data_IF_136563028372
#
_entry.id   IF_136563028372
#
_cell.length_a   1.000
_cell.length_b   1.000
_cell.length_c   1.000
_cell.angle_alpha   90.00
_cell.angle_beta   90.00
_cell.angle_gamma   90.00
#
_symmetry.space_group_name_H-M   'P 1'
#
loop_
_entity.id
_entity.type
_entity.pdbx_description
1 polymer ?
2 polymer ?
3 water ?
#
loop_
_entity_poly.entity_id
_entity_poly.type
_entity_poly.pdbx_seq_one_letter_code
_entity_poly.pdbx_strand_id
1 'polydeoxyribonucleotide' '(DT)(DC)(DA)(DC)(DG)(5CM)(DT)(DG)(DC)(DG)(DT)(DG)(DA)' ?
#
# COMPACT_ATOMS: atom_id res chain seq x y z
N UNK C 1 -21.55 -4.03 16.13
CA UNK C 1 -20.40 -4.89 15.91
C UNK C 1 -20.01 -5.55 17.23
N UNK C 2 -18.82 -6.15 17.29
CA UNK C 2 -18.38 -6.87 18.48
C UNK C 2 -17.00 -6.35 18.87
N UNK C 3 -16.50 -6.64 20.08
CA UNK C 3 -15.17 -6.16 20.47
C UNK C 3 -14.10 -6.67 19.53
N UNK C 4 -12.98 -5.94 19.51
CA UNK C 4 -11.88 -6.28 18.61
C UNK C 4 -11.23 -7.61 19.01
N UNK C 5 -11.02 -7.82 20.31
CA UNK C 5 -10.43 -9.05 20.81
C UNK C 5 -11.44 -10.19 20.95
N UNK C 6 -12.52 -10.15 20.17
CA UNK C 6 -13.56 -11.18 20.26
C UNK C 6 -13.15 -12.41 19.48
N UNK C 7 -13.39 -13.57 20.08
CA UNK C 7 -13.01 -14.86 19.51
C UNK C 7 -14.22 -15.54 18.89
N UNK C 8 -14.08 -15.97 17.64
CA UNK C 8 -15.08 -16.82 17.03
C UNK C 8 -15.89 -16.14 15.94
N UNK C 9 -17.02 -16.75 15.59
CA UNK C 9 -17.80 -16.25 14.44
C UNK C 9 -18.40 -14.88 14.71
N UNK C 10 -18.54 -14.10 13.63
CA UNK C 10 -19.23 -12.82 13.65
C UNK C 10 -20.70 -13.09 13.30
N UNK C 11 -21.64 -12.64 14.12
CA UNK C 11 -23.06 -12.98 13.90
C UNK C 11 -23.61 -12.26 12.68
N UNK C 12 -24.10 -13.03 11.70
CA UNK C 12 -24.69 -12.50 10.51
C UNK C 12 -23.90 -12.77 9.24
N UNK C 13 -22.61 -13.06 9.36
CA UNK C 13 -21.78 -13.40 8.21
C UNK C 13 -21.56 -14.91 8.21
N UNK C 14 -22.43 -15.69 7.56
CA UNK C 14 -22.26 -17.16 7.59
C UNK C 14 -21.03 -17.61 6.82
N UNK C 15 -20.76 -18.91 6.83
CA UNK C 15 -19.69 -19.46 6.01
C UNK C 15 -20.06 -19.32 4.55
N UNK C 16 -19.19 -18.66 3.77
CA UNK C 16 -19.39 -18.54 2.34
C UNK C 16 -19.62 -17.14 1.81
N UNK C 17 -19.67 -16.12 2.68
CA UNK C 17 -19.85 -14.75 2.20
C UNK C 17 -18.59 -14.25 1.51
N UNK C 18 -18.78 -13.34 0.56
CA UNK C 18 -17.70 -12.93 -0.34
C UNK C 18 -17.67 -11.41 -0.47
N UNK C 19 -16.69 -10.77 0.17
CA UNK C 19 -16.37 -9.38 -0.10
C UNK C 19 -15.27 -9.29 -1.16
N UNK C 20 -15.24 -8.17 -1.87
CA UNK C 20 -14.27 -7.98 -2.95
C UNK C 20 -12.94 -7.42 -2.45
N UNK C 21 -12.96 -6.53 -1.47
CA UNK C 21 -11.75 -5.93 -0.92
C UNK C 21 -11.63 -6.27 0.55
N UNK C 22 -10.41 -6.13 1.07
CA UNK C 22 -10.15 -6.46 2.46
C UNK C 22 -10.66 -5.39 3.42
N UNK C 23 -10.96 -4.18 2.94
CA UNK C 23 -11.59 -3.19 3.80
C UNK C 23 -13.03 -3.57 4.09
N UNK C 24 -13.72 -4.17 3.13
CA UNK C 24 -15.04 -4.69 3.42
C UNK C 24 -14.97 -5.85 4.41
N UNK C 25 -13.99 -6.73 4.25
CA UNK C 25 -13.82 -7.83 5.20
C UNK C 25 -13.54 -7.28 6.59
N UNK C 26 -12.87 -6.13 6.66
CA UNK C 26 -12.56 -5.47 7.94
C UNK C 26 -13.79 -4.87 8.59
N UNK C 27 -14.50 -4.01 7.85
CA UNK C 27 -15.74 -3.39 8.33
C UNK C 27 -16.75 -4.43 8.78
N UNK C 28 -16.79 -5.55 8.08
CA UNK C 28 -17.63 -6.67 8.50
C UNK C 28 -17.20 -7.21 9.86
N UNK C 29 -15.98 -6.93 10.27
CA UNK C 29 -15.46 -7.41 11.53
C UNK C 29 -14.89 -8.80 11.50
N UNK C 30 -15.01 -9.51 10.38
CA UNK C 30 -14.51 -10.88 10.28
C UNK C 30 -12.99 -10.90 10.39
N UNK C 31 -12.33 -9.96 9.71
CA UNK C 31 -10.87 -9.79 9.78
C UNK C 31 -10.56 -8.30 9.77
N UNK C 32 -10.25 -7.76 10.95
CA UNK C 32 -10.08 -6.31 11.12
C UNK C 32 -8.83 -5.70 10.52
N UNK C 33 -7.67 -6.35 10.47
CA UNK C 33 -6.50 -5.72 9.85
C UNK C 33 -6.70 -5.52 8.35
N UNK C 34 -6.43 -4.29 7.89
CA UNK C 34 -6.58 -3.97 6.48
C UNK C 34 -5.58 -4.73 5.62
N UNK C 35 -4.40 -5.03 6.17
CA UNK C 35 -3.34 -5.62 5.36
C UNK C 35 -2.77 -6.87 6.02
N UNK C 36 -2.61 -6.86 7.35
CA UNK C 36 -1.89 -7.92 8.02
C UNK C 36 -2.59 -9.25 7.85
N UNK C 37 -1.80 -10.31 7.71
CA UNK C 37 -2.39 -11.64 7.56
C UNK C 37 -3.09 -12.10 8.81
N UNK C 38 -2.48 -11.87 9.97
CA UNK C 38 -3.01 -12.32 11.25
C UNK C 38 -3.54 -11.13 12.02
N UNK C 39 -4.61 -11.36 12.77
CA UNK C 39 -5.13 -10.40 13.75
C UNK C 39 -4.98 -11.02 15.12
N UNK C 40 -4.18 -10.40 15.98
CA UNK C 40 -3.97 -10.96 17.30
C UNK C 40 -3.27 -10.00 18.23
N UNK C 41 -3.42 -10.28 19.51
CA UNK C 41 -2.67 -9.60 20.57
C UNK C 41 -1.84 -10.66 21.29
N UNK C 42 -0.53 -10.42 21.38
CA UNK C 42 0.37 -11.43 21.92
C UNK C 42 -0.02 -11.87 23.34
N UNK C 43 -0.84 -11.08 24.03
CA UNK C 43 -1.26 -11.40 25.38
C UNK C 43 -2.57 -12.19 25.43
N UNK C 44 -3.17 -12.51 24.29
CA UNK C 44 -4.52 -13.08 24.30
C UNK C 44 -4.68 -14.22 23.31
N UNK C 45 -4.38 -13.96 22.04
CA UNK C 45 -4.56 -14.97 21.02
C UNK C 45 -4.71 -14.32 19.66
N UNK C 46 -5.06 -15.16 18.69
CA UNK C 46 -5.33 -14.72 17.32
C UNK C 46 -6.81 -14.88 17.02
N UNK C 47 -7.42 -13.85 16.45
CA UNK C 47 -8.85 -13.83 16.22
C UNK C 47 -9.24 -14.14 14.77
N UNK C 48 -8.35 -13.88 13.82
CA UNK C 48 -8.66 -14.12 12.41
C UNK C 48 -7.38 -14.02 11.59
N UNK C 49 -7.31 -14.83 10.52
CA UNK C 49 -6.21 -14.74 9.58
C UNK C 49 -6.71 -14.94 8.16
N UNK C 50 -5.86 -14.53 7.22
CA UNK C 50 -6.17 -14.51 5.79
C UNK C 50 -5.13 -15.35 5.06
N UNK C 51 -5.58 -16.14 4.07
CA UNK C 51 -4.70 -16.90 3.20
C UNK C 51 -4.68 -16.24 1.83
N UNK C 52 -3.59 -15.53 1.54
CA UNK C 52 -3.42 -14.83 0.27
C UNK C 52 -2.21 -15.34 -0.51
N UNK C 53 -1.86 -16.60 -0.29
CA UNK C 53 -0.74 -17.22 -0.98
C UNK C 53 0.55 -16.48 -0.80
N UNK C 54 0.87 -16.09 0.43
CA UNK C 54 2.08 -15.32 0.67
C UNK C 54 3.34 -16.18 0.63
N UNK C 55 3.28 -17.37 1.20
CA UNK C 55 4.47 -18.18 1.43
C UNK C 55 4.52 -19.34 0.45
N UNK C 56 5.68 -19.51 -0.20
CA UNK C 56 5.83 -20.53 -1.23
C UNK C 56 5.56 -21.94 -0.72
N UNK C 57 5.66 -22.15 0.59
CA UNK C 57 5.18 -23.39 1.19
C UNK C 57 3.70 -23.23 1.48
N UNK C 58 3.31 -23.35 2.75
CA UNK C 58 1.94 -23.10 3.19
C UNK C 58 0.94 -23.91 2.37
N UNK C 59 1.07 -25.23 2.46
CA UNK C 59 0.22 -26.12 1.68
C UNK C 59 -1.22 -26.01 2.17
N UNK C 60 -2.14 -25.83 1.23
CA UNK C 60 -3.55 -25.62 1.52
C UNK C 60 -4.32 -26.86 1.06
N UNK C 61 -4.99 -27.52 2.02
CA UNK C 61 -5.71 -28.75 1.73
C UNK C 61 -7.17 -28.68 2.17
N UNK C 62 -7.70 -27.49 2.39
CA UNK C 62 -9.10 -27.34 2.73
C UNK C 62 -9.38 -27.36 4.22
N UNK C 63 -9.72 -28.54 4.75
CA UNK C 63 -9.90 -28.67 6.19
C UNK C 63 -8.59 -28.52 6.94
N UNK C 64 -7.46 -28.76 6.28
CA UNK C 64 -6.14 -28.64 6.87
C UNK C 64 -5.30 -27.69 6.02
N UNK C 65 -4.52 -26.83 6.66
CA UNK C 65 -3.53 -26.05 5.94
C UNK C 65 -2.41 -25.66 6.88
N UNK C 66 -1.20 -25.55 6.32
CA UNK C 66 -0.07 -24.99 7.04
C UNK C 66 0.05 -23.50 6.74
N UNK C 67 0.64 -22.78 7.69
CA UNK C 67 0.64 -21.32 7.64
C UNK C 67 1.92 -20.83 8.29
N UNK C 68 2.39 -19.66 7.86
CA UNK C 68 3.65 -19.10 8.33
C UNK C 68 3.43 -17.70 8.87
N UNK C 69 4.19 -17.34 9.92
CA UNK C 69 3.97 -16.10 10.64
C UNK C 69 4.60 -14.89 9.99
N UNK C 70 4.70 -13.81 10.78
CA UNK C 70 5.19 -12.52 10.33
C UNK C 70 6.58 -12.25 10.87
N UNK C 71 7.34 -11.43 10.15
CA UNK C 71 8.66 -11.02 10.56
C UNK C 71 9.67 -11.13 9.43
N UNK C 72 10.76 -10.38 9.56
CA UNK C 72 11.83 -10.40 8.58
C UNK C 72 11.44 -9.85 7.23
N UNK C 85 14.42 -12.18 5.45
CA UNK C 85 15.63 -11.37 5.45
C UNK C 85 16.22 -11.30 6.86
N UNK C 86 15.52 -11.93 7.82
CA UNK C 86 16.06 -12.20 9.14
C UNK C 86 15.08 -13.12 9.86
N UNK C 87 15.55 -13.71 10.96
CA UNK C 87 14.79 -14.72 11.67
C UNK C 87 13.48 -14.16 12.19
N UNK C 88 12.48 -15.05 12.28
CA UNK C 88 11.19 -14.71 12.86
C UNK C 88 11.18 -15.01 14.35
N UNK C 89 10.53 -14.16 15.13
CA UNK C 89 10.47 -14.31 16.57
C UNK C 89 9.07 -14.75 16.99
N UNK C 90 9.01 -15.48 18.11
CA UNK C 90 7.74 -15.88 18.69
C UNK C 90 7.19 -14.73 19.55
N UNK C 91 6.97 -13.60 18.88
CA UNK C 91 6.42 -12.42 19.53
C UNK C 91 5.39 -11.80 18.63
N UNK C 92 4.46 -11.08 19.24
CA UNK C 92 3.36 -10.36 18.56
C UNK C 92 2.48 -11.40 17.87
N UNK C 93 2.05 -11.14 16.63
CA UNK C 93 1.07 -12.00 15.97
C UNK C 93 1.53 -13.46 15.96
N UNK C 94 2.83 -13.70 15.82
CA UNK C 94 3.35 -15.06 15.89
C UNK C 94 3.02 -15.70 17.24
N UNK C 95 3.28 -14.96 18.32
CA UNK C 95 2.93 -15.46 19.65
C UNK C 95 1.42 -15.52 19.84
N UNK C 96 0.70 -14.53 19.30
CA UNK C 96 -0.75 -14.50 19.45
C UNK C 96 -1.39 -15.77 18.90
N UNK C 97 -0.98 -16.18 17.69
CA UNK C 97 -1.57 -17.35 17.07
C UNK C 97 -1.29 -18.61 17.89
N UNK C 98 -0.03 -18.82 18.29
CA UNK C 98 0.33 -20.01 19.03
C UNK C 98 -0.46 -20.12 20.34
N UNK C 99 -0.89 -18.99 20.89
CA UNK C 99 -1.64 -19.01 22.15
C UNK C 99 -2.94 -19.77 22.02
N UNK C 100 -3.50 -19.85 20.80
CA UNK C 100 -4.76 -20.55 20.60
C UNK C 100 -4.62 -22.06 20.67
N UNK C 101 -3.43 -22.60 20.45
CA UNK C 101 -3.23 -24.04 20.53
C UNK C 101 -3.36 -24.50 21.98
N UNK C 102 -4.19 -25.52 22.20
CA UNK C 102 -4.47 -26.03 23.54
C UNK C 102 -3.22 -26.70 24.10
N UNK C 103 -2.28 -25.86 24.51
CA UNK C 103 -1.00 -26.27 25.09
C UNK C 103 -0.31 -25.02 25.62
N UNK C 104 0.44 -25.11 26.72
CA UNK C 104 1.17 -23.95 27.21
C UNK C 104 2.15 -23.44 26.16
N UNK C 105 2.24 -22.12 26.04
CA UNK C 105 3.11 -21.47 25.06
C UNK C 105 4.53 -21.97 25.25
N UNK C 106 5.03 -22.73 24.28
CA UNK C 106 6.39 -23.25 24.29
C UNK C 106 7.17 -22.57 23.18
N UNK C 107 8.34 -22.04 23.53
CA UNK C 107 9.19 -21.34 22.59
C UNK C 107 9.87 -22.27 21.60
N UNK C 108 9.60 -23.58 21.64
CA UNK C 108 10.12 -24.53 20.67
C UNK C 108 9.03 -25.26 19.91
N UNK C 109 7.79 -24.79 19.99
CA UNK C 109 6.67 -25.44 19.32
C UNK C 109 5.99 -26.45 20.20
N UNK C 110 4.67 -26.56 20.09
CA UNK C 110 3.90 -27.45 20.95
C UNK C 110 2.84 -28.18 20.12
N UNK C 111 2.14 -29.10 20.78
CA UNK C 111 1.03 -29.83 20.19
C UNK C 111 -0.14 -29.80 21.16
N UNK C 112 -1.34 -30.02 20.62
CA UNK C 112 -2.57 -29.77 21.34
C UNK C 112 -3.10 -31.04 21.98
N UNK C 113 -3.22 -31.02 23.31
CA UNK C 113 -4.06 -31.96 24.05
C UNK C 113 -5.52 -31.62 23.76
N UNK C 114 -6.20 -32.48 22.99
CA UNK C 114 -7.54 -32.17 22.47
C UNK C 114 -7.50 -30.86 21.70
N UNK C 115 -7.17 -30.92 20.41
CA UNK C 115 -7.03 -29.71 19.60
C UNK C 115 -8.31 -28.89 19.56
N UNK C 116 -9.46 -29.53 19.68
CA UNK C 116 -10.74 -28.83 19.55
C UNK C 116 -11.00 -27.85 20.69
N UNK C 117 -10.18 -27.88 21.74
CA UNK C 117 -10.31 -26.92 22.85
C UNK C 117 -9.40 -25.71 22.68
N UNK C 118 -8.98 -25.43 21.45
CA UNK C 118 -8.23 -24.22 21.18
C UNK C 118 -9.12 -23.03 20.95
N UNK C 119 -8.51 -21.84 20.98
CA UNK C 119 -9.25 -20.63 20.67
C UNK C 119 -9.63 -20.64 19.18
N UNK C 120 -10.81 -20.14 18.83
CA UNK C 120 -11.22 -20.19 17.42
C UNK C 120 -10.59 -19.07 16.60
N UNK C 121 -10.26 -19.40 15.35
CA UNK C 121 -9.66 -18.46 14.42
C UNK C 121 -10.60 -18.31 13.23
N UNK C 122 -10.98 -17.07 12.91
CA UNK C 122 -11.68 -16.80 11.67
C UNK C 122 -10.69 -16.85 10.52
N UNK C 123 -11.11 -17.42 9.40
CA UNK C 123 -10.22 -17.59 8.25
C UNK C 123 -10.96 -17.21 6.98
N UNK C 124 -10.35 -16.34 6.19
CA UNK C 124 -10.87 -16.00 4.88
C UNK C 124 -9.77 -16.27 3.85
N UNK C 125 -10.20 -16.72 2.67
CA UNK C 125 -9.29 -17.01 1.58
C UNK C 125 -9.39 -15.92 0.52
N UNK C 126 -8.26 -15.57 -0.07
CA UNK C 126 -8.17 -14.46 -1.00
C UNK C 126 -7.75 -14.96 -2.38
N UNK C 127 -8.20 -14.24 -3.41
CA UNK C 127 -7.96 -14.67 -4.80
C UNK C 127 -6.48 -14.87 -5.08
N UNK C 128 -5.61 -14.13 -4.40
CA UNK C 128 -4.18 -14.28 -4.63
C UNK C 128 -3.65 -15.61 -4.10
N UNK C 129 -4.39 -16.28 -3.23
CA UNK C 129 -4.02 -17.60 -2.78
C UNK C 129 -4.11 -18.68 -3.84
N UNK C 130 -4.78 -18.41 -4.96
CA UNK C 130 -4.86 -19.37 -6.05
C UNK C 130 -3.51 -19.77 -6.61
N UNK C 131 -2.48 -18.94 -6.40
CA UNK C 131 -1.13 -19.28 -6.82
C UNK C 131 -0.69 -20.64 -6.28
N UNK C 132 -1.21 -21.05 -5.13
CA UNK C 132 -0.78 -22.29 -4.50
C UNK C 132 -1.92 -23.19 -4.03
N UNK C 133 -3.18 -22.75 -4.12
CA UNK C 133 -4.26 -23.48 -3.47
C UNK C 133 -5.45 -23.60 -4.40
N UNK C 134 -5.88 -24.85 -4.64
CA UNK C 134 -7.12 -25.11 -5.39
C UNK C 134 -8.36 -24.60 -4.65
N UNK C 135 -8.24 -24.25 -3.38
CA UNK C 135 -9.37 -23.87 -2.55
C UNK C 135 -9.59 -22.37 -2.49
N UNK C 136 -8.78 -21.58 -3.19
CA UNK C 136 -8.98 -20.15 -3.22
C UNK C 136 -10.23 -19.80 -4.01
N UNK C 137 -10.80 -18.63 -3.76
CA UNK C 137 -11.86 -18.13 -4.65
C UNK C 137 -11.28 -17.60 -5.94
N UNK C 138 -12.12 -17.55 -6.97
CA UNK C 138 -11.70 -16.96 -8.23
C UNK C 138 -11.55 -15.45 -8.09
N UNK C 139 -12.24 -14.85 -7.13
CA UNK C 139 -12.23 -13.40 -6.96
C UNK C 139 -12.59 -13.06 -5.52
N UNK C 140 -11.95 -12.02 -4.99
CA UNK C 140 -12.38 -11.45 -3.73
C UNK C 140 -11.95 -12.26 -2.51
N UNK C 141 -12.77 -12.17 -1.46
CA UNK C 141 -12.46 -12.75 -0.16
C UNK C 141 -13.66 -13.53 0.33
N UNK C 142 -13.44 -14.79 0.71
CA UNK C 142 -14.50 -15.68 1.17
C UNK C 142 -14.20 -16.15 2.59
N UNK C 143 -15.11 -15.86 3.52
CA UNK C 143 -15.01 -16.40 4.87
C UNK C 143 -15.34 -17.89 4.85
N UNK C 144 -14.32 -18.71 5.03
CA UNK C 144 -14.48 -20.16 4.93
C UNK C 144 -14.72 -20.85 6.27
N UNK C 145 -14.82 -20.09 7.36
CA UNK C 145 -15.34 -20.62 8.61
C UNK C 145 -14.32 -20.51 9.75
N UNK C 146 -14.30 -21.54 10.59
CA UNK C 146 -13.56 -21.55 11.85
C UNK C 146 -12.52 -22.65 11.82
N UNK C 147 -11.30 -22.32 12.23
CA UNK C 147 -10.24 -23.29 12.39
C UNK C 147 -9.64 -23.15 13.78
N UNK C 148 -8.94 -24.20 14.21
CA UNK C 148 -8.23 -24.20 15.48
C UNK C 148 -6.79 -24.65 15.25
N UNK C 149 -5.89 -24.14 16.09
CA UNK C 149 -4.47 -24.48 15.97
C UNK C 149 -4.25 -25.83 16.63
N UNK C 150 -3.74 -26.79 15.85
CA UNK C 150 -3.43 -28.12 16.35
C UNK C 150 -1.96 -28.24 16.74
N UNK C 151 -1.08 -27.59 15.99
CA UNK C 151 0.36 -27.75 16.16
C UNK C 151 1.05 -26.49 15.68
N UNK C 152 2.25 -26.25 16.21
CA UNK C 152 3.12 -25.23 15.65
C UNK C 152 4.57 -25.63 15.90
N UNK C 153 5.46 -25.14 15.05
CA UNK C 153 6.86 -25.57 15.04
C UNK C 153 7.68 -24.52 14.32
N UNK C 154 9.00 -24.47 14.57
CA UNK C 154 9.86 -23.60 13.77
C UNK C 154 10.62 -24.36 12.70
N UNK C 155 11.02 -23.68 11.62
CA UNK C 155 11.75 -24.37 10.55
C UNK C 155 12.42 -23.34 9.64
N UNK C 156 13.33 -23.85 8.81
CA UNK C 156 14.04 -23.02 7.85
C UNK C 156 13.38 -23.06 6.48
N UNK C 159 14.54 -19.02 1.15
CA UNK C 159 14.58 -18.79 2.59
C UNK C 159 16.00 -18.85 3.13
N UNK C 160 16.30 -19.87 3.91
CA UNK C 160 17.54 -19.92 4.66
C UNK C 160 17.47 -19.26 6.01
N UNK C 161 16.30 -18.78 6.42
CA UNK C 161 16.10 -18.18 7.73
C UNK C 161 15.00 -18.94 8.48
N UNK C 162 14.85 -18.61 9.76
CA UNK C 162 13.92 -19.34 10.63
C UNK C 162 12.53 -18.72 10.57
N UNK C 163 11.52 -19.58 10.45
CA UNK C 163 10.13 -19.16 10.36
C UNK C 163 9.29 -19.95 11.35
N UNK C 164 8.14 -19.39 11.70
CA UNK C 164 7.19 -20.01 12.62
C UNK C 164 5.98 -20.48 11.84
N UNK C 165 5.66 -21.77 11.95
CA UNK C 165 4.63 -22.39 11.13
C UNK C 165 3.56 -23.04 12.00
N UNK C 166 2.39 -23.24 11.41
CA UNK C 166 1.21 -23.67 12.14
C UNK C 166 0.37 -24.63 11.30
N UNK C 167 -0.02 -25.75 11.89
CA UNK C 167 -1.06 -26.59 11.32
C UNK C 167 -2.40 -26.11 11.85
N UNK C 168 -3.38 -25.96 10.94
CA UNK C 168 -4.73 -25.58 11.33
C UNK C 168 -5.73 -26.57 10.75
N UNK C 169 -6.59 -27.09 11.62
CA UNK C 169 -7.67 -28.00 11.25
C UNK C 169 -9.00 -27.26 11.39
N UNK C 170 -9.96 -27.59 10.54
CA UNK C 170 -11.25 -26.91 10.55
C UNK C 170 -12.19 -27.54 11.57
N UNK C 171 -12.91 -26.66 12.30
CA UNK C 171 -13.96 -27.10 13.22
C UNK C 171 -15.10 -26.08 13.13
N UNK C 172 -15.90 -26.18 12.08
CA UNK C 172 -17.10 -25.39 11.92
C UNK C 172 -18.27 -26.32 11.62
N UNK C 173 -19.46 -25.93 12.10
CA UNK C 173 -20.65 -26.73 11.83
C UNK C 173 -21.12 -26.55 10.40
N UNK C 174 -20.93 -25.37 9.82
CA UNK C 174 -21.41 -25.24 8.46
C UNK C 174 -20.34 -25.68 7.47
N UNK C 175 -20.73 -26.19 6.31
CA UNK C 175 -19.78 -26.92 5.45
C UNK C 175 -18.87 -26.00 4.66
N UNK C 176 -17.77 -26.59 4.21
CA UNK C 176 -16.83 -25.88 3.35
C UNK C 176 -17.52 -25.48 2.05
N UNK C 177 -17.30 -24.25 1.57
CA UNK C 177 -18.02 -23.79 0.37
C UNK C 177 -17.61 -24.51 -0.91
N UNK C 178 -16.49 -25.23 -0.94
CA UNK C 178 -16.09 -25.94 -2.14
C UNK C 178 -16.65 -27.36 -2.21
N UNK C 179 -17.44 -27.77 -1.23
CA UNK C 179 -18.04 -29.11 -1.23
C UNK C 179 -19.44 -29.06 -1.85
N UNK C 180 -19.98 -30.25 -2.09
CA UNK C 180 -21.34 -30.36 -2.62
C UNK C 180 -22.35 -29.77 -1.64
N UNK C 181 -22.25 -30.14 -0.36
CA UNK C 181 -23.11 -29.56 0.66
C UNK C 181 -22.91 -28.06 0.77
N UNK C 182 -21.65 -27.62 0.69
CA UNK C 182 -21.32 -26.21 0.80
C UNK C 182 -21.73 -25.39 -0.41
N UNK C 183 -21.59 -25.97 -1.60
CA UNK C 183 -22.05 -25.26 -2.80
C UNK C 183 -23.56 -25.07 -2.78
N UNK C 184 -24.28 -25.95 -2.06
CA UNK C 184 -25.73 -25.77 -1.93
C UNK C 184 -26.05 -24.68 -0.90
N UNK C 185 -25.27 -24.61 0.18
CA UNK C 185 -25.46 -23.54 1.15
C UNK C 185 -25.15 -22.18 0.52
N UNK C 186 -24.10 -22.10 -0.30
CA UNK C 186 -23.83 -20.86 -1.01
C UNK C 186 -25.01 -20.48 -1.92
N UNK C 187 -25.65 -21.46 -2.56
CA UNK C 187 -26.73 -21.15 -3.47
C UNK C 187 -28.03 -20.87 -2.73
N UNK C 188 -28.33 -21.63 -1.69
CA UNK C 188 -29.62 -21.48 -1.01
C UNK C 188 -29.67 -20.19 -0.19
N UNK C 189 -28.56 -19.81 0.42
CA UNK C 189 -28.51 -18.57 1.20
C UNK C 189 -28.32 -17.33 0.33
N UNK C 190 -28.29 -17.51 -0.99
CA UNK C 190 -28.23 -16.37 -1.91
C UNK C 190 -27.04 -15.46 -1.70
N UNK C 191 -25.86 -16.02 -1.49
CA UNK C 191 -24.66 -15.24 -1.26
C UNK C 191 -23.98 -14.92 -2.58
N UNK C 192 -23.76 -13.63 -2.84
CA UNK C 192 -23.07 -13.16 -4.03
C UNK C 192 -21.90 -12.29 -3.60
N UNK C 193 -20.95 -12.12 -4.52
CA UNK C 193 -19.82 -11.23 -4.28
C UNK C 193 -20.30 -9.82 -3.95
N UNK C 194 -20.08 -9.38 -2.72
CA UNK C 194 -20.55 -8.08 -2.26
C UNK C 194 -19.49 -7.04 -2.55
N UNK C 195 -19.85 -6.04 -3.34
CA UNK C 195 -18.96 -4.95 -3.70
C UNK C 195 -19.24 -3.73 -2.84
N UNK C 196 -18.24 -2.86 -2.64
CA UNK C 196 -18.49 -1.62 -1.89
C UNK C 196 -19.55 -0.78 -2.59
N UNK C 197 -20.35 -0.09 -1.79
CA UNK C 197 -21.40 0.76 -2.34
C UNK C 197 -20.78 1.83 -3.23
N UNK C 198 -21.09 1.77 -4.53
CA UNK C 198 -20.61 2.73 -5.49
C UNK C 198 -19.46 2.24 -6.34
N UNK C 199 -18.77 1.17 -5.92
CA UNK C 199 -17.58 0.73 -6.63
C UNK C 199 -17.90 0.34 -8.07
N UNK C 200 -18.87 -0.56 -8.25
CA UNK C 200 -19.19 -1.05 -9.59
C UNK C 200 -19.64 0.09 -10.49
N UNK C 201 -20.63 0.86 -10.05
CA UNK C 201 -21.15 1.97 -10.85
C UNK C 201 -20.04 2.95 -11.22
N UNK C 202 -19.21 3.32 -10.25
CA UNK C 202 -18.17 4.32 -10.52
C UNK C 202 -17.14 3.80 -11.51
N UNK C 203 -16.73 2.55 -11.36
CA UNK C 203 -15.68 2.03 -12.23
C UNK C 203 -16.15 1.90 -13.68
N UNK C 204 -17.45 1.70 -13.90
CA UNK C 204 -17.97 1.58 -15.25
C UNK C 204 -17.73 2.83 -16.09
N UNK C 205 -17.28 3.91 -15.48
CA UNK C 205 -17.05 5.17 -16.19
C UNK C 205 -15.56 5.31 -16.49
N UNK C 206 -15.16 4.74 -17.62
CA UNK C 206 -13.83 4.95 -18.18
C UNK C 206 -13.95 5.82 -19.42
N UNK C 207 -14.49 7.02 -19.26
CA UNK C 207 -14.56 7.98 -20.36
C UNK C 207 -13.47 9.03 -20.19
N UNK C 208 -12.23 8.56 -20.22
CA UNK C 208 -11.07 9.42 -20.15
C UNK C 208 -10.81 10.00 -21.54
N UNK C 209 -9.69 10.71 -21.71
CA UNK C 209 -9.35 11.27 -23.01
C UNK C 209 -8.58 10.26 -23.84
N UNK C 210 -8.68 10.43 -25.16
CA UNK C 210 -8.09 9.49 -26.11
C UNK C 210 -7.51 10.23 -27.32
N UNK D 1 -5.50 15.11 -23.88
CA UNK D 1 -5.26 15.50 -22.49
C UNK D 1 -3.76 15.41 -22.20
N UNK D 2 -2.98 15.39 -23.28
CA UNK D 2 -1.53 15.18 -23.35
C UNK D 2 -1.17 13.78 -22.87
N UNK D 3 -0.30 13.08 -23.60
CA UNK D 3 0.02 11.69 -23.27
C UNK D 3 0.74 11.56 -21.94
N UNK D 4 0.97 10.31 -21.55
CA UNK D 4 1.68 10.03 -20.30
C UNK D 4 3.08 10.59 -20.33
N UNK D 5 3.79 10.41 -21.44
CA UNK D 5 5.18 10.84 -21.54
C UNK D 5 5.29 12.27 -22.09
N UNK D 6 4.46 13.16 -21.56
CA UNK D 6 4.46 14.56 -21.93
C UNK D 6 5.27 15.36 -20.92
N UNK D 7 6.13 16.24 -21.42
CA UNK D 7 6.96 17.08 -20.56
C UNK D 7 6.26 18.40 -20.27
N UNK D 8 6.53 18.96 -19.09
CA UNK D 8 6.09 20.28 -18.75
C UNK D 8 4.72 20.32 -18.10
N UNK D 9 4.17 21.53 -17.96
CA UNK D 9 2.93 21.69 -17.20
C UNK D 9 1.75 21.01 -17.87
N UNK D 10 0.76 20.65 -17.06
CA UNK D 10 -0.46 20.02 -17.56
C UNK D 10 -1.49 21.11 -17.80
N UNK D 11 -2.02 21.24 -19.01
CA UNK D 11 -3.11 22.19 -19.25
C UNK D 11 -4.25 22.03 -18.26
N UNK D 12 -4.67 23.13 -17.67
CA UNK D 12 -5.79 23.14 -16.75
C UNK D 12 -5.46 22.88 -15.30
N UNK D 13 -4.18 22.67 -14.97
CA UNK D 13 -3.76 22.43 -13.60
C UNK D 13 -2.78 23.51 -13.16
N UNK D 14 -3.27 24.65 -12.69
CA UNK D 14 -2.37 25.76 -12.35
C UNK D 14 -1.51 25.45 -11.14
N UNK D 15 -0.39 26.18 -11.07
CA UNK D 15 0.50 26.09 -9.91
C UNK D 15 -0.27 26.43 -8.66
N UNK D 16 -0.10 25.61 -7.62
CA UNK D 16 -0.84 25.77 -6.39
C UNK D 16 -2.04 24.87 -6.24
N UNK D 17 -2.36 24.07 -7.26
CA UNK D 17 -3.46 23.12 -7.15
C UNK D 17 -3.17 22.12 -6.04
N UNK D 18 -4.21 21.75 -5.29
CA UNK D 18 -4.07 20.92 -4.11
C UNK D 18 -4.96 19.68 -4.22
N UNK D 19 -4.36 18.52 -3.98
CA UNK D 19 -5.09 17.26 -3.83
C UNK D 19 -4.72 16.62 -2.51
N UNK D 20 -5.72 16.00 -1.87
CA UNK D 20 -5.47 15.38 -0.56
C UNK D 20 -4.70 14.07 -0.69
N UNK D 21 -4.85 13.35 -1.80
CA UNK D 21 -4.31 12.01 -1.92
C UNK D 21 -3.51 11.84 -3.20
N UNK D 22 -2.57 10.89 -3.16
CA UNK D 22 -1.70 10.63 -4.29
C UNK D 22 -2.48 10.15 -5.52
N UNK D 23 -3.61 9.49 -5.30
CA UNK D 23 -4.39 8.95 -6.42
C UNK D 23 -4.98 10.08 -7.25
N UNK D 24 -5.44 11.15 -6.60
CA UNK D 24 -5.96 12.29 -7.35
C UNK D 24 -4.84 13.01 -8.08
N UNK D 25 -3.61 12.93 -7.56
CA UNK D 25 -2.49 13.59 -8.23
C UNK D 25 -2.11 12.86 -9.53
N UNK D 26 -2.44 11.56 -9.65
CA UNK D 26 -2.23 10.78 -10.88
C UNK D 26 -3.36 10.97 -11.88
N UNK D 27 -4.60 10.96 -11.40
CA UNK D 27 -5.73 11.36 -12.23
C UNK D 27 -5.52 12.76 -12.80
N UNK D 28 -5.04 13.67 -11.96
CA UNK D 28 -4.64 14.97 -12.45
C UNK D 28 -3.82 14.84 -13.73
N UNK D 29 -2.83 13.96 -13.73
CA UNK D 29 -1.85 13.90 -14.81
C UNK D 29 -0.50 14.49 -14.45
N UNK D 30 -0.41 15.31 -13.39
CA UNK D 30 0.87 15.93 -13.06
C UNK D 30 1.87 14.90 -12.55
N UNK D 31 1.41 13.87 -11.84
CA UNK D 31 2.30 12.80 -11.36
C UNK D 31 1.52 11.50 -11.33
N UNK D 32 1.68 10.69 -12.39
CA UNK D 32 0.93 9.45 -12.57
C UNK D 32 1.27 8.32 -11.58
N UNK D 33 2.51 8.15 -11.13
CA UNK D 33 2.78 7.08 -10.15
C UNK D 33 2.02 7.28 -8.85
N UNK D 34 1.42 6.20 -8.37
CA UNK D 34 0.65 6.24 -7.12
C UNK D 34 1.56 6.26 -5.90
N UNK D 35 2.72 5.61 -5.98
CA UNK D 35 3.61 5.47 -4.82
C UNK D 35 4.99 5.99 -5.18
N UNK D 36 5.50 5.58 -6.33
CA UNK D 36 6.87 5.88 -6.72
C UNK D 36 7.12 7.38 -6.71
N UNK D 37 8.35 7.76 -6.37
CA UNK D 37 8.69 9.17 -6.32
C UNK D 37 8.80 9.80 -7.69
N UNK D 38 9.27 9.04 -8.67
CA UNK D 38 9.62 9.58 -9.99
C UNK D 38 8.75 8.94 -11.06
N UNK D 39 8.41 9.74 -12.08
CA UNK D 39 7.79 9.29 -13.31
C UNK D 39 8.82 9.48 -14.43
N UNK D 40 9.34 8.37 -14.97
CA UNK D 40 10.38 8.50 -15.97
C UNK D 40 10.85 7.22 -16.65
N UNK D 41 11.01 7.29 -17.96
CA UNK D 41 11.53 6.19 -18.78
C UNK D 41 13.01 6.43 -19.07
N UNK D 42 13.77 5.35 -19.15
CA UNK D 42 15.23 5.40 -19.12
C UNK D 42 15.87 5.90 -20.42
N UNK D 43 15.09 6.12 -21.48
CA UNK D 43 15.62 6.67 -22.72
C UNK D 43 14.97 7.98 -23.11
N UNK D 44 14.10 8.53 -22.26
CA UNK D 44 13.35 9.74 -22.58
C UNK D 44 13.63 10.85 -21.58
N UNK D 45 13.44 10.59 -20.30
CA UNK D 45 13.61 11.59 -19.26
C UNK D 45 12.63 11.35 -18.15
N UNK D 46 12.59 12.30 -17.21
CA UNK D 46 11.64 12.26 -16.10
C UNK D 46 10.60 13.35 -16.28
N UNK D 47 9.38 13.05 -15.84
CA UNK D 47 8.25 13.96 -16.03
C UNK D 47 7.76 14.58 -14.74
N UNK D 48 7.94 13.93 -13.60
CA UNK D 48 7.43 14.45 -12.34
C UNK D 48 8.05 13.71 -11.17
N UNK D 49 8.21 14.44 -10.06
CA UNK D 49 8.65 13.87 -8.80
C UNK D 49 7.85 14.50 -7.67
N UNK D 50 7.84 13.81 -6.52
CA UNK D 50 7.09 14.24 -5.35
C UNK D 50 8.04 14.28 -4.16
N UNK D 51 8.02 15.38 -3.42
CA UNK D 51 8.79 15.54 -2.19
C UNK D 51 7.92 15.10 -1.02
N UNK D 52 8.16 13.88 -0.53
CA UNK D 52 7.41 13.33 0.60
C UNK D 52 8.32 12.99 1.77
N UNK D 53 9.51 13.57 1.82
CA UNK D 53 10.44 13.35 2.90
C UNK D 53 10.94 11.92 3.03
N UNK D 54 10.98 11.17 1.93
CA UNK D 54 11.25 9.75 2.03
C UNK D 54 12.68 9.39 2.37
N UNK D 55 13.62 10.31 2.21
CA UNK D 55 15.03 9.97 2.31
C UNK D 55 15.78 10.92 3.22
N UNK D 56 16.70 10.34 4.01
CA UNK D 56 17.60 11.14 4.83
C UNK D 56 18.41 12.10 3.98
N UNK D 57 18.73 11.70 2.75
CA UNK D 57 19.58 12.47 1.84
C UNK D 57 18.72 13.48 1.07
N UNK D 58 18.29 14.54 1.77
CA UNK D 58 17.47 15.54 1.10
C UNK D 58 17.52 16.87 1.82
N UNK D 59 17.63 17.95 1.04
CA UNK D 59 17.55 19.32 1.53
C UNK D 59 16.55 20.06 0.65
N UNK D 60 15.58 20.72 1.26
CA UNK D 60 14.53 21.42 0.54
C UNK D 60 14.59 22.91 0.88
N UNK D 61 14.88 23.75 -0.11
CA UNK D 61 14.93 25.19 0.11
C UNK D 61 13.96 25.95 -0.80
N UNK D 62 12.95 25.26 -1.33
CA UNK D 62 11.92 25.95 -2.08
C UNK D 62 12.23 26.19 -3.55
N UNK D 63 12.81 27.35 -3.87
CA UNK D 63 13.19 27.62 -5.25
C UNK D 63 14.16 26.57 -5.76
N UNK D 64 14.89 25.93 -4.87
CA UNK D 64 15.69 24.76 -5.23
C UNK D 64 15.63 23.75 -4.09
N UNK D 65 15.86 22.50 -4.46
CA UNK D 65 15.99 21.38 -3.54
C UNK D 65 16.95 20.40 -4.17
N UNK D 66 17.55 19.56 -3.34
CA UNK D 66 18.32 18.42 -3.83
C UNK D 66 17.58 17.14 -3.49
N UNK D 67 17.63 16.17 -4.41
CA UNK D 67 16.70 15.05 -4.45
C UNK D 67 17.49 13.73 -4.51
N UNK D 68 16.82 12.65 -4.12
CA UNK D 68 17.44 11.34 -4.01
C UNK D 68 16.68 10.33 -4.87
N UNK D 69 17.35 9.22 -5.19
CA UNK D 69 16.80 8.27 -6.14
C UNK D 69 16.05 7.07 -5.58
N UNK D 70 16.35 5.87 -6.08
CA UNK D 70 15.63 4.67 -5.69
C UNK D 70 16.61 3.63 -5.16
N UNK D 71 16.26 2.98 -4.06
CA UNK D 71 17.10 1.95 -3.48
C UNK D 71 16.54 1.26 -2.24
N UNK D 85 19.29 0.17 1.91
CA UNK D 85 20.38 -0.69 2.32
C UNK D 85 20.93 -1.50 1.16
N UNK D 86 21.27 -0.80 0.07
CA UNK D 86 21.91 -1.39 -1.10
C UNK D 86 22.33 -0.27 -2.02
N UNK D 87 23.51 -0.43 -2.62
CA UNK D 87 24.09 0.63 -3.44
C UNK D 87 23.19 0.95 -4.63
N UNK D 88 23.18 2.22 -5.01
CA UNK D 88 22.35 2.69 -6.11
C UNK D 88 23.10 2.61 -7.43
N UNK D 89 22.35 2.75 -8.51
CA UNK D 89 22.89 2.75 -9.86
C UNK D 89 22.14 3.76 -10.71
N UNK D 90 22.84 4.34 -11.69
CA UNK D 90 22.18 5.20 -12.66
C UNK D 90 21.51 4.27 -13.67
N UNK D 91 20.32 3.82 -13.29
CA UNK D 91 19.48 2.95 -14.09
C UNK D 91 18.05 3.46 -14.00
N UNK D 92 17.19 2.90 -14.85
CA UNK D 92 15.74 3.13 -14.78
C UNK D 92 15.38 4.59 -14.53
N UNK D 93 14.76 4.86 -13.38
CA UNK D 93 14.30 6.22 -13.10
C UNK D 93 15.47 7.17 -12.83
N UNK D 94 16.48 6.71 -12.09
CA UNK D 94 17.63 7.58 -11.83
C UNK D 94 18.39 7.88 -13.11
N UNK D 95 18.41 6.94 -14.06
CA UNK D 95 18.91 7.25 -15.40
C UNK D 95 18.06 8.32 -16.06
N UNK D 96 16.74 8.27 -15.87
CA UNK D 96 15.83 9.17 -16.55
C UNK D 96 16.10 10.62 -16.15
N UNK D 97 16.11 10.90 -14.85
CA UNK D 97 16.31 12.26 -14.36
C UNK D 97 17.60 12.87 -14.92
N UNK D 98 18.64 12.05 -15.06
CA UNK D 98 19.92 12.58 -15.52
C UNK D 98 19.84 13.13 -16.93
N UNK D 99 19.00 12.53 -17.78
CA UNK D 99 18.83 13.05 -19.14
C UNK D 99 18.12 14.39 -19.15
N UNK D 100 17.37 14.73 -18.09
CA UNK D 100 16.75 16.05 -18.00
C UNK D 100 17.78 17.16 -17.84
N UNK D 101 18.98 16.82 -17.37
CA UNK D 101 20.06 17.80 -17.29
C UNK D 101 20.58 18.09 -18.68
N UNK D 102 20.90 19.35 -18.94
CA UNK D 102 21.38 19.78 -20.26
C UNK D 102 22.87 19.48 -20.42
N UNK D 103 23.20 18.19 -20.30
CA UNK D 103 24.56 17.73 -20.53
C UNK D 103 24.54 16.23 -20.70
N UNK D 104 25.30 15.67 -21.65
CA UNK D 104 25.25 14.24 -21.91
C UNK D 104 25.46 13.39 -20.66
N UNK D 105 24.76 12.26 -20.63
CA UNK D 105 24.75 11.36 -19.49
C UNK D 105 26.17 10.95 -19.12
N UNK D 106 26.45 10.90 -17.82
CA UNK D 106 27.77 10.56 -17.30
C UNK D 106 27.62 9.73 -16.04
N UNK D 107 28.25 8.55 -16.04
CA UNK D 107 28.20 7.68 -14.86
C UNK D 107 28.89 8.29 -13.65
N UNK D 108 29.70 9.33 -13.85
CA UNK D 108 30.37 10.03 -12.75
C UNK D 108 29.61 11.26 -12.28
N UNK D 109 28.44 11.53 -12.85
CA UNK D 109 27.72 12.76 -12.57
C UNK D 109 28.13 13.89 -13.50
N UNK D 110 27.23 14.85 -13.65
CA UNK D 110 27.45 15.94 -14.59
C UNK D 110 26.70 17.19 -14.14
N UNK D 111 26.96 18.29 -14.85
CA UNK D 111 26.29 19.56 -14.65
C UNK D 111 25.96 20.15 -16.00
N UNK D 112 24.86 20.90 -16.07
CA UNK D 112 24.38 21.50 -17.30
C UNK D 112 24.89 22.92 -17.45
N UNK D 113 25.48 23.23 -18.61
CA UNK D 113 25.70 24.61 -19.01
C UNK D 113 24.40 25.10 -19.66
N UNK D 114 23.81 26.15 -19.09
CA UNK D 114 22.45 26.60 -19.41
C UNK D 114 21.43 25.53 -19.01
N UNK D 115 21.33 25.36 -17.69
CA UNK D 115 20.43 24.37 -17.11
C UNK D 115 18.99 24.58 -17.55
N UNK D 116 18.63 25.81 -17.95
CA UNK D 116 17.26 26.13 -18.29
C UNK D 116 16.79 25.44 -19.58
N UNK D 117 17.71 24.91 -20.39
CA UNK D 117 17.34 24.18 -21.59
C UNK D 117 17.33 22.67 -21.38
N UNK D 118 17.28 22.24 -20.11
CA UNK D 118 16.96 20.86 -19.82
C UNK D 118 15.48 20.61 -19.89
N UNK D 119 15.10 19.35 -19.82
CA UNK D 119 13.68 19.09 -20.01
C UNK D 119 12.92 19.30 -18.70
N UNK D 120 11.73 19.89 -18.78
CA UNK D 120 11.01 20.28 -17.56
C UNK D 120 10.59 19.11 -16.70
N UNK D 121 10.49 19.36 -15.41
CA UNK D 121 10.05 18.37 -14.42
C UNK D 121 9.02 19.02 -13.52
N UNK D 122 7.79 18.53 -13.58
CA UNK D 122 6.76 18.98 -12.64
C UNK D 122 7.11 18.49 -11.24
N UNK D 123 7.04 19.39 -10.27
CA UNK D 123 7.40 19.06 -8.90
C UNK D 123 6.15 19.19 -8.03
N UNK D 124 5.80 18.10 -7.36
CA UNK D 124 4.70 18.07 -6.41
C UNK D 124 5.30 17.97 -5.01
N UNK D 125 4.74 18.74 -4.08
CA UNK D 125 5.17 18.70 -2.69
C UNK D 125 4.08 18.08 -1.84
N UNK D 126 4.44 17.03 -1.10
CA UNK D 126 3.54 16.33 -0.19
C UNK D 126 3.77 16.85 1.22
N UNK D 127 2.71 16.76 2.05
CA UNK D 127 2.80 17.26 3.42
C UNK D 127 3.82 16.50 4.25
N UNK D 128 4.15 15.27 3.87
CA UNK D 128 5.14 14.46 4.58
C UNK D 128 6.56 15.01 4.47
N UNK D 129 6.74 16.19 3.88
CA UNK D 129 8.05 16.81 3.82
C UNK D 129 8.15 18.01 4.74
N UNK D 130 7.06 18.34 5.42
CA UNK D 130 7.07 19.47 6.34
C UNK D 130 8.01 19.27 7.51
N UNK D 131 8.28 18.01 7.86
CA UNK D 131 9.21 17.70 8.95
C UNK D 131 10.53 18.43 8.79
N UNK D 132 11.07 18.44 7.57
CA UNK D 132 12.36 19.06 7.29
C UNK D 132 12.26 20.13 6.20
N UNK D 133 11.08 20.72 6.01
CA UNK D 133 10.91 21.77 5.01
C UNK D 133 9.70 22.61 5.39
N UNK D 134 9.93 23.88 5.70
CA UNK D 134 8.82 24.82 5.85
C UNK D 134 8.04 24.98 4.55
N UNK D 135 8.65 24.62 3.41
CA UNK D 135 8.06 24.80 2.10
C UNK D 135 7.08 23.70 1.73
N UNK D 136 6.93 22.68 2.56
CA UNK D 136 5.91 21.70 2.29
C UNK D 136 4.54 22.23 2.68
N UNK D 137 3.46 21.73 2.09
CA UNK D 137 2.13 22.15 2.52
C UNK D 137 1.76 21.48 3.83
N UNK D 138 0.77 22.07 4.50
CA UNK D 138 0.31 21.51 5.76
C UNK D 138 -0.44 20.20 5.54
N UNK D 139 -1.19 20.10 4.45
CA UNK D 139 -2.11 18.98 4.25
C UNK D 139 -2.08 18.57 2.79
N UNK D 140 -1.99 17.25 2.56
CA UNK D 140 -2.18 16.74 1.20
C UNK D 140 -1.03 17.07 0.28
N UNK D 141 -1.36 17.29 -0.99
CA UNK D 141 -0.37 17.47 -2.04
C UNK D 141 -0.60 18.82 -2.73
N UNK D 142 0.47 19.36 -3.30
CA UNK D 142 0.45 20.70 -3.88
C UNK D 142 1.37 20.72 -5.09
N UNK D 143 0.84 21.18 -6.21
CA UNK D 143 1.66 21.33 -7.41
C UNK D 143 2.37 22.67 -7.36
N UNK D 144 3.69 22.64 -7.54
CA UNK D 144 4.52 23.81 -7.29
C UNK D 144 5.25 24.31 -8.54
N UNK D 145 4.93 23.80 -9.71
CA UNK D 145 5.49 24.32 -10.93
C UNK D 145 6.60 23.46 -11.51
N UNK D 146 7.38 24.08 -12.39
CA UNK D 146 8.38 23.40 -13.19
C UNK D 146 9.77 23.64 -12.61
N UNK D 147 10.51 22.55 -12.40
CA UNK D 147 11.91 22.63 -12.01
C UNK D 147 12.75 21.97 -13.10
N UNK D 148 14.00 22.39 -13.20
CA UNK D 148 14.96 21.80 -14.12
C UNK D 148 16.12 21.24 -13.33
N UNK D 149 16.79 20.24 -13.90
CA UNK D 149 17.95 19.63 -13.25
C UNK D 149 19.18 20.45 -13.58
N UNK D 150 19.85 20.94 -12.54
CA UNK D 150 21.08 21.70 -12.72
C UNK D 150 22.29 20.79 -12.78
N UNK D 151 22.33 19.79 -11.90
CA UNK D 151 23.54 19.00 -11.69
C UNK D 151 23.14 17.73 -10.94
N UNK D 152 23.93 16.68 -11.13
CA UNK D 152 23.70 15.43 -10.41
C UNK D 152 25.03 14.75 -10.15
N UNK D 153 25.08 13.98 -9.06
CA UNK D 153 26.34 13.44 -8.56
C UNK D 153 26.03 12.25 -7.66
N UNK D 154 27.04 11.44 -7.33
CA UNK D 154 26.85 10.39 -6.33
C UNK D 154 27.44 10.74 -4.97
N UNK D 155 26.89 10.19 -3.89
CA UNK D 155 27.31 10.52 -2.55
C UNK D 155 27.28 9.26 -1.68
N UNK D 156 28.08 9.25 -0.63
CA UNK D 156 28.17 8.11 0.27
C UNK D 156 27.15 8.22 1.42
N UNK D 161 27.34 2.91 2.28
CA UNK D 161 26.33 2.97 1.23
C UNK D 161 26.58 4.17 0.32
N UNK D 162 26.13 4.08 -0.94
CA UNK D 162 26.32 5.13 -1.93
C UNK D 162 25.00 5.43 -2.61
N UNK D 163 24.72 6.73 -2.81
CA UNK D 163 23.45 7.17 -3.36
C UNK D 163 23.68 8.22 -4.43
N UNK D 164 22.65 8.41 -5.27
CA UNK D 164 22.65 9.40 -6.34
C UNK D 164 21.80 10.59 -5.92
N UNK D 165 22.32 11.81 -6.08
CA UNK D 165 21.61 13.02 -5.71
C UNK D 165 21.57 14.00 -6.88
N UNK D 166 20.54 14.86 -6.87
CA UNK D 166 20.28 15.83 -7.93
C UNK D 166 19.95 17.18 -7.33
N UNK D 167 20.34 18.26 -8.02
CA UNK D 167 19.98 19.62 -7.63
C UNK D 167 19.03 20.21 -8.68
N UNK D 168 17.90 20.75 -8.23
CA UNK D 168 16.85 21.21 -9.12
C UNK D 168 16.47 22.64 -8.80
N UNK D 169 16.63 23.53 -9.77
CA UNK D 169 16.20 24.92 -9.68
C UNK D 169 14.85 25.10 -10.37
N UNK D 170 14.07 26.06 -9.89
CA UNK D 170 12.75 26.31 -10.42
C UNK D 170 12.81 27.27 -11.61
N UNK D 171 12.03 26.95 -12.66
CA UNK D 171 12.00 27.73 -13.89
C UNK D 171 10.55 27.75 -14.41
N UNK D 172 9.71 28.52 -13.73
CA UNK D 172 8.28 28.61 -14.05
C UNK D 172 7.83 30.05 -13.82
N UNK D 173 7.05 30.58 -14.77
CA UNK D 173 6.71 32.00 -14.74
C UNK D 173 5.76 32.32 -13.58
N UNK D 174 4.80 31.44 -13.29
CA UNK D 174 3.84 31.76 -12.25
C UNK D 174 4.44 31.56 -10.86
N UNK D 175 4.04 32.38 -9.89
CA UNK D 175 4.75 32.42 -8.61
C UNK D 175 4.52 31.18 -7.76
N UNK D 176 5.46 30.97 -6.83
CA UNK D 176 5.38 29.84 -5.90
C UNK D 176 4.23 30.05 -4.92
N UNK D 177 3.57 28.96 -4.50
CA UNK D 177 2.38 29.08 -3.64
C UNK D 177 2.67 29.46 -2.19
N UNK D 178 3.92 29.61 -1.78
CA UNK D 178 4.22 30.03 -0.41
C UNK D 178 4.55 31.51 -0.31
N UNK D 179 4.60 32.23 -1.42
CA UNK D 179 4.92 33.65 -1.43
C UNK D 179 3.64 34.49 -1.39
N UNK D 180 3.81 35.81 -1.37
CA UNK D 180 2.66 36.70 -1.42
C UNK D 180 1.96 36.61 -2.77
N UNK D 181 2.73 36.73 -3.86
CA UNK D 181 2.15 36.67 -5.20
C UNK D 181 1.45 35.35 -5.44
N UNK D 182 2.05 34.24 -4.99
CA UNK D 182 1.43 32.95 -5.19
C UNK D 182 0.19 32.74 -4.34
N UNK D 183 0.29 33.08 -3.05
CA UNK D 183 -0.88 33.00 -2.17
C UNK D 183 -2.04 33.83 -2.70
N UNK D 184 -1.74 34.93 -3.41
CA UNK D 184 -2.80 35.73 -4.00
C UNK D 184 -3.45 35.03 -5.18
N UNK D 185 -2.70 34.18 -5.88
CA UNK D 185 -3.28 33.46 -7.02
C UNK D 185 -4.22 32.36 -6.56
N UNK D 186 -3.89 31.69 -5.45
CA UNK D 186 -4.73 30.61 -4.95
C UNK D 186 -6.09 31.12 -4.50
N UNK D 187 -6.10 32.22 -3.73
CA UNK D 187 -7.37 32.81 -3.31
C UNK D 187 -8.19 33.26 -4.51
N UNK D 188 -7.53 33.88 -5.51
CA UNK D 188 -8.25 34.45 -6.63
C UNK D 188 -8.64 33.41 -7.68
N UNK D 189 -7.88 32.31 -7.79
CA UNK D 189 -8.24 31.24 -8.72
C UNK D 189 -9.21 30.25 -8.12
N UNK D 190 -9.44 30.29 -6.80
CA UNK D 190 -10.34 29.35 -6.17
C UNK D 190 -9.76 27.97 -5.95
N UNK D 191 -8.47 27.79 -6.16
CA UNK D 191 -7.81 26.51 -5.92
C UNK D 191 -7.85 26.18 -4.44
N UNK D 192 -8.72 25.25 -4.04
CA UNK D 192 -8.80 24.78 -2.68
C UNK D 192 -8.54 23.27 -2.65
N UNK D 193 -8.36 22.74 -1.45
CA UNK D 193 -7.98 21.34 -1.29
C UNK D 193 -9.03 20.42 -1.89
N UNK D 194 -8.61 19.58 -2.82
CA UNK D 194 -9.51 18.65 -3.49
C UNK D 194 -9.50 17.31 -2.79
N UNK D 195 -10.69 16.79 -2.50
CA UNK D 195 -10.89 15.52 -1.84
C UNK D 195 -11.68 14.59 -2.75
N UNK D 196 -11.60 13.28 -2.56
CA UNK D 196 -12.42 12.37 -3.36
C UNK D 196 -13.89 12.55 -3.01
N UNK D 197 -14.75 12.30 -4.00
CA UNK D 197 -16.18 12.36 -3.76
C UNK D 197 -16.57 11.32 -2.70
N UNK D 198 -17.28 11.78 -1.67
CA UNK D 198 -17.71 10.91 -0.60
C UNK D 198 -16.71 10.71 0.52
N UNK D 199 -15.48 11.21 0.38
CA UNK D 199 -14.49 11.09 1.44
C UNK D 199 -14.93 11.87 2.67
N UNK D 200 -15.12 13.19 2.53
CA UNK D 200 -15.50 14.02 3.67
C UNK D 200 -16.82 13.56 4.28
N UNK D 201 -17.73 13.05 3.45
CA UNK D 201 -19.03 12.62 3.94
C UNK D 201 -18.90 11.45 4.90
N UNK D 202 -18.27 10.35 4.43
CA UNK D 202 -18.17 9.14 5.23
C UNK D 202 -17.15 9.27 6.36
N UNK D 203 -16.22 10.22 6.26
CA UNK D 203 -15.25 10.41 7.33
C UNK D 203 -15.79 11.31 8.43
N UNK D 204 -16.70 12.23 8.11
CA UNK D 204 -17.46 12.90 9.18
C UNK D 204 -18.41 11.91 9.85
N UNK D 205 -19.00 11.00 9.07
CA UNK D 205 -19.76 9.91 9.66
C UNK D 205 -18.92 9.17 10.69
N UNK D 206 -17.75 8.67 10.28
CA UNK D 206 -16.90 7.88 11.15
C UNK D 206 -16.32 8.73 12.28
N UNK D 207 -16.17 10.04 12.05
CA UNK D 207 -15.62 10.93 13.08
C UNK D 207 -16.52 10.99 14.30
N UNK D 208 -17.82 11.21 14.08
CA UNK D 208 -18.78 11.13 15.18
C UNK D 208 -19.03 9.70 15.62
N UNK D 209 -18.79 8.72 14.75
CA UNK D 209 -18.94 7.28 15.06
C UNK D 209 -20.40 6.87 15.20
#
# INVERSE_FOLDING_TARGET
IVPANHFGPIPGVPVGTMWRFRVQVSESGVHRPHVAGIHGRSNDGAYSLVLAGGYEDDVDNGNYFTYTGSGGRDLSGNKRTAGQSSDQKLTNNNRALALNCHSPINEKGAEAEDWRQGKPVRVVRNMKGGKHSKYAPAEGNRYDGIYKVVKYWPERGKSGFLVWRYLLRRDDTEPEPWTREGKDRTRQLGLTMQYPEGYLEALANKEKSRKR
IVPANHFGPIPGVPVGTMWRFRVQVSESGVHRPHVAGIHGRSNDGAYSLVLAGGYEDDVDNGNYFTYTGSGGRDLSGNKRTAGQSSDQKLTNNNRALALNCHSPINEKGAEAEDWRQGKPVRVVRNMKGGKHSKYAPAEGNRYDGIYKVVKYWPERGKSGFLVWRYLLRRDDTEPEPWTREGKDRTRQLGLTMQYPEGYLEALANKEKSRKR
#
